data_IF_878224682919
#
_entry.id   IF_878224682919
#
_cell.length_a   1.000
_cell.length_b   1.000
_cell.length_c   1.000
_cell.angle_alpha   90.00
_cell.angle_beta   90.00
_cell.angle_gamma   90.00
#
_symmetry.space_group_name_H-M   'P 1'
#
loop_
_entity.id
_entity.type
_entity.pdbx_description
1 polymer ?
#
# COMPACT_ATOMS: atom_id res chain seq x y z
N UNK A 1 1.90 -9.55 15.49
CA UNK A 1 0.64 -8.70 14.29
C UNK A 1 1.99 -8.55 13.74
N UNK A 2 2.32 -8.60 11.90
CA UNK A 2 2.98 -8.25 11.50
C UNK A 2 3.28 -6.71 10.55
N UNK A 3 3.49 -5.76 11.10
CA UNK A 3 3.47 -4.69 10.63
C UNK A 3 4.04 -4.45 8.78
N UNK A 4 2.94 -3.71 8.14
CA UNK A 4 3.24 -3.45 6.66
C UNK A 4 4.47 -2.77 6.56
N UNK A 5 4.82 -1.90 7.22
CA UNK A 5 5.84 -1.02 7.19
C UNK A 5 7.33 -1.08 8.55
N UNK A 6 8.36 -0.45 8.41
CA UNK A 6 9.65 -0.30 9.23
C UNK A 6 9.77 1.01 8.98
N UNK A 7 9.90 2.07 10.06
CA UNK A 7 10.33 3.30 10.39
C UNK A 7 11.91 3.27 10.65
N UNK A 8 12.46 3.85 10.10
CA UNK A 8 13.66 4.25 10.41
C UNK A 8 13.82 5.55 10.31
N UNK A 9 14.68 6.20 11.51
CA UNK A 9 15.25 7.71 11.68
C UNK A 9 16.89 7.73 11.09
N UNK A 10 16.86 8.47 10.26
CA UNK A 10 17.83 9.15 9.71
C UNK A 10 18.42 10.42 10.31
N UNK A 11 19.63 11.09 10.30
CA UNK A 11 19.95 12.12 10.37
C UNK A 11 19.46 13.23 10.14
N UNK A 12 18.71 13.09 8.77
CA UNK A 12 18.31 13.96 7.68
C UNK A 12 16.42 13.65 7.84
N UNK A 13 15.69 12.69 8.50
CA UNK A 13 14.65 12.62 8.59
C UNK A 13 14.18 11.31 9.07
N UNK A 14 12.83 11.02 8.43
CA UNK A 14 12.00 9.98 8.68
C UNK A 14 12.25 9.10 7.35
N UNK A 15 12.69 7.95 7.47
CA UNK A 15 12.22 6.91 5.98
C UNK A 15 10.95 5.68 6.71
N UNK A 16 9.95 5.31 6.16
CA UNK A 16 9.45 4.38 5.76
C UNK A 16 9.03 3.19 4.22
N UNK A 17 9.77 2.37 5.31
CA UNK A 17 10.63 1.23 4.01
C UNK A 17 8.80 -0.03 4.35
N UNK A 18 8.23 -0.69 3.16
CA UNK A 18 7.80 -1.42 3.51
C UNK A 18 8.51 -2.66 3.96
N UNK A 19 7.78 -3.63 5.21
CA UNK A 19 8.55 -4.83 6.31
C UNK A 19 8.92 -6.14 4.44
N UNK A 20 10.16 -6.72 4.89
CA UNK A 20 10.21 -7.57 3.68
C UNK A 20 9.61 -8.71 4.29
N UNK A 21 9.04 -8.90 5.18
CA UNK A 21 8.43 -9.87 6.27
C UNK A 21 6.84 -9.84 5.32
N UNK A 22 6.48 -8.70 5.48
CA UNK A 22 5.00 -8.34 5.30
C UNK A 22 5.38 -9.05 3.26
N UNK A 23 5.76 -7.80 2.96
CA UNK A 23 6.39 -7.96 1.59
C UNK A 23 6.01 -9.87 0.67
N UNK A 24 7.25 -10.48 1.72
CA UNK A 24 7.40 -11.54 1.32
C UNK A 24 6.26 -12.47 1.46
N UNK A 25 5.16 -12.40 2.36
CA UNK A 25 3.75 -12.73 2.63
C UNK A 25 3.00 -12.42 1.65
N UNK A 26 3.04 -11.34 1.06
CA UNK A 26 1.91 -11.25 0.43
C UNK A 26 2.53 -11.40 -1.44
N UNK A 27 3.35 -11.51 -1.43
CA UNK A 27 4.28 -11.89 -3.14
C UNK A 27 4.42 -13.66 -2.95
N UNK A 28 3.92 -14.72 -1.60
CA UNK A 28 4.20 -15.24 -1.77
C UNK A 28 2.85 -16.07 -1.85
N UNK A 29 2.07 -15.46 -1.12
CA UNK A 29 0.50 -15.66 -1.71
C UNK A 29 0.07 -15.76 -2.65
N UNK A 30 0.09 -14.75 -3.21
CA UNK A 30 -0.61 -13.89 -4.87
C UNK A 30 0.10 -15.03 -5.56
N UNK A 31 2.15 -15.47 -5.43
CA UNK A 31 2.47 -16.13 -6.49
C UNK A 31 1.94 -17.72 -6.05
N UNK A 32 1.68 -18.02 -5.45
CA UNK A 32 0.83 -19.61 -4.68
C UNK A 32 -0.48 -19.73 -5.37
N UNK A 33 -1.58 -18.47 -5.63
CA UNK A 33 -2.51 -18.26 -5.94
C UNK A 33 -2.75 -18.69 -7.47
N UNK A 34 -1.63 -18.12 -7.98
CA UNK A 34 -1.33 -17.80 -9.25
C UNK A 34 -1.01 -19.04 -9.37
N UNK A 35 0.21 -20.14 -9.52
CA UNK A 35 0.17 -20.92 -9.58
C UNK A 35 -1.15 -22.63 -9.44
N UNK A 36 -1.57 -22.41 -8.69
CA UNK A 36 -2.81 -22.99 -7.94
C UNK A 36 -3.53 -22.92 -9.50
N UNK A 37 -3.88 -21.74 -9.70
CA UNK A 37 -5.13 -21.52 -10.90
C UNK A 37 -4.73 -21.87 -11.75
N UNK A 38 -3.44 -21.86 -12.31
CA UNK A 38 -2.67 -22.48 -13.52
C UNK A 38 -2.92 -24.14 -13.93
N UNK A 39 -2.65 -24.56 -12.65
CA UNK A 39 -2.50 -25.81 -12.21
C UNK A 39 -3.84 -26.16 -12.55
N UNK A 40 -5.33 -25.72 -11.87
CA UNK A 40 -6.44 -25.93 -11.90
C UNK A 40 -6.94 -25.85 -13.44
N UNK A 41 -6.59 -24.74 -14.04
CA UNK A 41 -6.80 -24.56 -15.70
C UNK A 41 -6.24 -25.76 -16.48
N UNK A 42 -4.91 -26.29 -16.05
CA UNK A 42 -4.15 -27.31 -16.48
C UNK A 42 -5.40 -28.99 -16.56
N UNK A 43 -6.09 -29.22 -15.53
CA UNK A 43 -6.68 -30.30 -15.52
C UNK A 43 -7.92 -29.69 -16.26
N UNK A 44 -8.81 -29.09 -15.90
CA UNK A 44 -9.81 -28.37 -17.07
C UNK A 44 -9.43 -28.45 -18.47
N UNK A 45 -8.26 -28.11 -18.79
CA UNK A 45 -8.57 -28.46 -20.43
C UNK A 45 -8.49 -29.85 -21.07
N UNK A 46 -8.50 -30.87 -20.44
CA UNK A 46 -8.56 -31.96 -20.59
C UNK A 46 -10.28 -32.59 -20.35
N UNK A 47 -11.38 -31.02 -20.10
CA UNK A 47 -13.18 -31.77 -19.80
C UNK A 47 -13.35 -30.98 -21.04
N UNK A 48 -12.90 -30.46 -21.95
CA UNK A 48 -13.65 -30.42 -23.26
C UNK A 48 -14.32 -28.66 -23.64
N UNK A 49 -14.01 -27.98 -22.13
CA UNK A 49 -14.68 -26.83 -22.07
C UNK A 49 -14.07 -25.66 -21.95
N UNK A 50 -13.65 -24.93 -23.10
CA UNK A 50 -12.75 -23.95 -23.30
C UNK A 50 -13.00 -22.67 -22.59
N UNK A 51 -14.46 -22.32 -22.47
CA UNK A 51 -13.69 -21.27 -21.24
C UNK A 51 -13.89 -21.51 -20.03
N UNK A 52 -13.96 -22.37 -19.16
CA UNK A 52 -13.78 -22.36 -18.09
C UNK A 52 -12.28 -22.62 -17.68
N UNK A 53 -11.48 -22.73 -18.78
CA UNK A 53 -9.92 -22.98 -18.56
C UNK A 53 -9.76 -21.22 -18.74
N UNK A 54 -10.39 -20.55 -19.34
CA UNK A 54 -9.94 -18.97 -19.48
C UNK A 54 -9.73 -18.13 -18.17
N UNK A 55 -11.01 -18.33 -18.08
CA UNK A 55 -11.33 -17.38 -16.15
C UNK A 55 -10.16 -17.68 -15.42
N UNK A 56 -9.86 -19.04 -15.26
CA UNK A 56 -8.59 -19.55 -14.52
C UNK A 56 -7.45 -18.56 -14.53
N UNK A 57 -7.14 -18.46 -15.62
CA UNK A 57 -5.85 -18.25 -16.42
C UNK A 57 -5.86 -16.59 -16.19
N UNK A 58 -6.79 -16.25 -16.75
CA UNK A 58 -6.66 -14.46 -16.31
C UNK A 58 -6.68 -14.04 -14.89
N UNK A 59 -7.54 -14.76 -14.21
CA UNK A 59 -7.54 -14.48 -12.37
C UNK A 59 -5.38 -14.79 -12.23
N UNK A 60 -5.16 -16.18 -12.63
CA UNK A 60 -3.88 -16.22 -12.41
C UNK A 60 -2.88 -15.30 -12.98
N UNK A 61 -3.03 -14.51 -13.95
CA UNK A 61 -2.75 -13.24 -14.59
C UNK A 61 -2.63 -12.26 -13.93
N UNK A 62 -3.54 -11.94 -13.69
CA UNK A 62 -3.61 -10.84 -12.62
C UNK A 62 -2.74 -10.82 -11.22
N UNK A 63 -2.94 -12.07 -10.21
CA UNK A 63 -2.69 -12.51 -9.17
C UNK A 63 -0.91 -12.32 -9.30
N UNK A 64 -0.05 -12.85 -10.72
CA UNK A 64 1.10 -12.69 -10.98
C UNK A 64 1.49 -11.10 -11.24
N UNK A 65 0.14 -10.22 -11.62
CA UNK A 65 0.59 -9.02 -11.98
C UNK A 65 0.78 -8.22 -10.61
N UNK A 66 0.20 -8.46 -9.92
CA UNK A 66 -0.11 -8.01 -8.47
C UNK A 66 1.22 -8.49 -7.76
N UNK A 67 1.97 -9.02 -7.99
CA UNK A 67 2.95 -10.11 -7.03
C UNK A 67 4.40 -9.46 -7.87
N UNK A 68 3.89 -8.93 -8.84
CA UNK A 68 5.45 -8.53 -9.41
C UNK A 68 5.25 -7.04 -9.45
N UNK A 69 4.14 -6.19 -9.36
CA UNK A 69 4.02 -5.32 -8.79
C UNK A 69 4.35 -4.75 -7.59
N UNK A 70 4.14 -5.66 -6.51
CA UNK A 70 4.37 -5.69 -4.96
C UNK A 70 6.06 -6.01 -4.89
N UNK A 71 6.39 -6.96 -5.75
CA UNK A 71 7.72 -7.19 -5.95
C UNK A 71 8.96 -5.81 -5.93
N UNK A 72 8.88 -5.02 -7.21
CA UNK A 72 9.33 -4.22 -7.81
C UNK A 72 8.75 -2.70 -7.05
N UNK A 73 7.64 -2.57 -6.24
CA UNK A 73 7.52 -1.31 -5.20
C UNK A 73 8.31 -1.41 -3.67
N UNK A 74 8.56 -2.62 -3.72
CA UNK A 74 8.82 -3.47 -2.04
C UNK A 74 9.74 -2.45 -1.69
N UNK A 75 10.91 -1.66 -2.63
CA UNK A 75 12.16 -0.56 -2.11
C UNK A 75 12.28 0.56 -2.18
N UNK A 76 11.01 1.00 -2.67
CA UNK A 76 10.75 2.41 -2.82
C UNK A 76 10.66 2.83 -1.08
N UNK A 77 10.92 3.72 -0.32
CA UNK A 77 10.81 4.12 0.70
C UNK A 77 9.44 5.16 0.43
N UNK A 78 9.32 5.87 1.49
CA UNK A 78 8.28 7.39 1.59
C UNK A 78 8.96 7.56 2.52
N UNK A 79 9.43 8.78 1.93
CA UNK A 79 10.23 9.70 2.80
C UNK A 79 10.06 11.00 3.54
N UNK A 80 10.09 11.51 5.17
CA UNK A 80 9.90 12.43 5.27
C UNK A 80 11.47 13.47 5.46
N UNK A 81 11.68 14.47 4.51
CA UNK A 81 12.58 15.54 5.06
C UNK A 81 12.44 16.13 5.74
N UNK A 82 13.41 17.06 6.30
CA UNK A 82 13.38 17.64 7.15
C UNK A 82 12.62 18.99 6.28
N UNK A 83 11.96 20.17 7.65
CA UNK A 83 11.33 21.00 6.77
C UNK A 83 9.50 20.61 6.48
N UNK A 84 9.51 19.02 6.39
CA UNK A 84 8.00 18.14 6.19
C UNK A 84 8.37 18.14 4.65
N UNK A 85 8.93 18.04 4.25
CA UNK A 85 8.56 17.40 2.25
C UNK A 85 8.56 16.08 2.38
N UNK A 86 7.45 15.62 1.77
CA UNK A 86 7.25 14.09 1.79
C UNK A 86 7.51 13.92 -0.38
N UNK A 87 8.37 12.68 0.08
CA UNK A 87 8.73 12.15 -1.13
C UNK A 87 8.72 10.31 -1.01
N UNK A 88 8.09 10.12 -2.24
CA UNK A 88 8.10 8.36 -2.39
C UNK A 88 8.65 8.06 -3.31
N UNK A 89 9.79 7.77 -2.90
CA UNK A 89 11.56 7.49 -3.63
C UNK A 89 11.88 8.70 -4.18
N UNK A 90 12.20 8.85 -5.75
CA UNK A 90 12.42 9.79 -6.37
C UNK A 90 10.79 11.43 -6.48
N UNK A 91 9.68 10.32 -6.49
CA UNK A 91 9.00 11.43 -6.61
C UNK A 91 8.07 12.52 -5.40
N UNK A 92 8.26 13.67 -5.49
CA UNK A 92 7.44 14.58 -4.63
C UNK A 92 6.01 14.65 -4.39
N UNK A 93 5.88 14.15 -3.03
CA UNK A 93 4.33 14.26 -2.98
C UNK A 93 3.61 15.80 -2.49
N UNK A 94 4.20 15.95 -1.16
CA UNK A 94 3.90 17.68 -1.24
C UNK A 94 5.46 18.01 -0.72
N UNK A 95 5.41 19.54 -0.68
CA UNK A 95 6.64 20.28 -0.49
C UNK A 95 6.65 20.65 0.66
N UNK A 96 8.11 21.30 1.44
CA UNK A 96 8.19 21.34 2.40
C UNK A 96 7.15 22.25 2.94
N UNK A 97 6.61 22.17 4.38
CA UNK A 97 5.66 22.76 5.28
C UNK A 97 4.12 23.03 4.35
N UNK A 98 3.54 22.57 3.55
CA UNK A 98 2.52 22.51 2.67
C UNK A 98 1.24 21.48 3.63
N UNK A 99 2.08 20.27 4.38
CA UNK A 99 0.89 19.79 4.81
C UNK A 99 0.21 19.84 6.20
N UNK A 100 -0.75 20.12 6.28
CA UNK A 100 -1.00 20.38 7.59
C UNK A 100 -1.68 19.40 8.58
N UNK A 101 -1.96 18.04 7.90
CA UNK A 101 -2.48 17.16 8.90
C UNK A 101 -2.74 16.00 7.64
N UNK A 102 -2.74 14.92 8.59
CA UNK A 102 -2.72 13.43 7.91
C UNK A 102 -4.05 12.78 8.47
N UNK A 103 -4.71 12.39 6.97
CA UNK A 103 -6.08 12.37 7.06
C UNK A 103 -6.80 10.66 6.86
N UNK A 104 -6.71 9.43 7.83
CA UNK A 104 -7.57 8.30 8.05
C UNK A 104 -8.88 9.04 7.19
N UNK A 105 -9.29 7.75 6.07
CA UNK A 105 -10.53 8.23 5.56
C UNK A 105 -10.88 6.91 4.63
N UNK A 106 -12.45 6.71 4.95
CA UNK A 106 -13.12 5.83 4.04
C UNK A 106 -12.40 5.10 2.50
N UNK A 107 -12.13 4.40 2.32
CA UNK A 107 -11.62 3.66 1.09
C UNK A 107 -12.87 3.36 -0.15
N UNK A 108 -12.80 4.34 -0.89
CA UNK A 108 -13.55 4.46 -2.09
C UNK A 108 -13.40 2.75 -3.15
N UNK A 109 -14.46 1.86 -2.85
CA UNK A 109 -13.99 0.72 -3.56
C UNK A 109 -13.61 -0.42 -2.66
N UNK A 110 -13.24 -0.26 -1.60
CA UNK A 110 -12.76 -1.45 -0.38
C UNK A 110 -13.98 -2.40 0.55
N UNK A 111 -13.62 -3.16 1.17
CA UNK A 111 -14.78 -3.65 1.66
C UNK A 111 -15.16 -2.68 2.91
N UNK A 112 -16.04 -2.77 3.58
CA UNK A 112 -17.04 -2.16 4.37
C UNK A 112 -15.72 -1.87 5.67
N UNK A 113 -15.31 -1.16 5.95
CA UNK A 113 -14.05 -0.71 7.35
C UNK A 113 -12.58 -0.50 7.01
N UNK A 114 -12.66 -0.89 5.43
CA UNK A 114 -11.08 -0.80 4.55
C UNK A 114 -11.03 0.65 4.46
N UNK A 115 -9.82 1.70 5.01
CA UNK A 115 -9.61 2.67 4.98
C UNK A 115 -8.10 3.19 4.20
N UNK A 116 -7.97 4.45 4.05
CA UNK A 116 -6.59 4.65 3.50
C UNK A 116 -6.15 6.38 4.43
N UNK A 117 -4.69 6.34 4.20
CA UNK A 117 -3.98 7.39 4.86
C UNK A 117 -3.69 8.33 3.39
N UNK A 118 -4.57 9.66 3.91
CA UNK A 118 -3.77 10.68 2.77
C UNK A 118 -3.46 11.71 3.16
N UNK A 119 -2.72 12.73 2.86
CA UNK A 119 -2.39 13.56 3.39
C UNK A 119 -3.18 15.13 3.34
N UNK A 120 -3.43 15.72 3.85
CA UNK A 120 -4.16 17.28 3.58
C UNK A 120 -2.94 18.78 3.94
N UNK A 121 -3.14 18.91 2.76
CA UNK A 121 -2.33 20.34 2.39
C UNK A 121 -3.02 21.44 2.95
N UNK A 122 -2.40 22.61 3.06
CA UNK A 122 -2.67 23.58 3.53
C UNK A 122 -4.03 24.86 2.71
N UNK A 123 -4.07 24.21 1.66
CA UNK A 123 -5.06 24.52 0.26
C UNK A 123 -6.25 23.47 0.44
N UNK A 124 -6.65 22.55 1.67
CA UNK A 124 -7.56 21.84 1.71
C UNK A 124 -7.56 20.87 0.45
N UNK A 125 -6.36 20.44 -0.22
CA UNK A 125 -6.20 19.32 -1.14
C UNK A 125 -5.54 18.24 -0.51
N UNK A 126 -6.34 17.52 -1.14
CA UNK A 126 -5.83 15.49 -0.53
C UNK A 126 -5.11 14.84 -1.34
N UNK A 127 -3.80 14.33 -1.03
CA UNK A 127 -2.65 13.64 -1.36
C UNK A 127 -2.83 12.28 -1.11
N UNK A 128 -3.06 11.29 -1.77
CA UNK A 128 -2.96 10.05 -1.62
C UNK A 128 -1.35 9.65 -1.74
N UNK A 129 -1.20 8.61 -0.74
CA UNK A 129 0.14 7.79 -0.61
C UNK A 129 0.32 6.90 -1.81
N UNK A 130 1.18 7.20 -2.88
CA UNK A 130 0.75 6.09 -4.00
C UNK A 130 1.38 4.89 -3.74
N UNK A 131 0.97 3.96 -2.59
CA UNK A 131 2.17 2.86 -2.57
C UNK A 131 0.95 2.07 -1.80
N UNK A 132 0.70 0.94 -1.99
CA UNK A 132 -0.51 -0.71 -1.55
C UNK A 132 0.43 -1.09 -0.22
N UNK A 133 1.46 -0.68 0.37
CA UNK A 133 1.96 -1.06 1.59
C UNK A 133 2.15 0.17 3.04
N UNK A 134 1.37 1.44 2.04
CA UNK A 134 1.42 2.65 3.53
C UNK A 134 -0.33 3.35 3.06
N UNK A 135 -0.80 3.58 2.15
CA UNK A 135 -2.13 3.71 1.64
C UNK A 135 -3.19 3.34 2.41
N UNK A 136 -3.52 1.68 1.48
CA UNK A 136 -4.94 0.99 2.10
C UNK A 136 -4.48 0.38 3.42
N UNK A 137 -5.58 -0.24 4.43
CA UNK A 137 -5.60 -0.56 5.84
C UNK A 137 -7.12 -1.05 5.71
N UNK A 138 -7.15 -2.30 6.06
CA UNK A 138 -8.15 -3.35 6.62
C UNK A 138 -8.98 -2.38 7.57
N UNK A 139 -8.91 -1.41 8.25
CA UNK A 139 -9.60 -1.28 9.25
C UNK A 139 -8.93 0.47 10.28
N UNK A 140 -9.61 1.12 10.30
CA UNK A 140 -8.91 2.50 11.08
C UNK A 140 -8.13 2.03 12.53
N UNK A 141 -8.61 1.01 12.91
CA UNK A 141 -7.08 0.26 13.96
C UNK A 141 -6.03 0.34 13.53
N UNK A 142 -5.72 -0.61 12.49
CA UNK A 142 -4.60 -0.42 11.27
C UNK A 142 -4.10 0.46 11.08
N UNK A 143 -5.05 1.14 10.60
CA UNK A 143 -3.96 2.80 10.23
C UNK A 143 -3.71 3.73 11.00
N UNK A 144 -4.31 3.90 12.28
CA UNK A 144 -3.63 4.46 13.00
C UNK A 144 -2.37 4.73 13.60
N UNK A 145 -1.63 4.01 14.14
CA UNK A 145 -0.39 3.46 14.27
C UNK A 145 0.40 4.34 12.81
N UNK A 146 0.26 3.60 12.06
CA UNK A 146 0.86 4.42 10.71
C UNK A 146 0.63 6.10 10.56
N UNK A 147 -0.38 6.18 10.37
CA UNK A 147 -0.97 7.68 10.75
C UNK A 147 -0.39 8.64 11.98
N UNK A 148 -0.25 7.88 12.79
CA UNK A 148 0.12 8.56 14.05
C UNK A 148 1.85 8.95 14.24
N UNK A 149 2.54 7.69 13.58
CA UNK A 149 4.06 7.51 13.74
C UNK A 149 4.33 8.82 12.16
N UNK A 150 3.91 8.69 10.76
CA UNK A 150 3.51 9.65 9.59
C UNK A 150 3.84 11.07 10.08
N UNK A 151 2.19 11.33 11.11
CA UNK A 151 1.93 12.82 11.73
C UNK A 151 3.47 12.85 12.68
N UNK A 152 3.47 12.26 13.30
CA UNK A 152 4.59 12.64 14.28
C UNK A 152 5.95 13.06 13.54
N UNK A 153 6.29 12.63 12.33
CA UNK A 153 7.10 12.46 11.14
C UNK A 153 7.34 13.62 10.58
N UNK A 154 5.98 14.74 10.61
CA UNK A 154 5.94 16.02 10.03
C UNK A 154 5.32 16.50 10.75
N UNK A 155 5.49 16.72 12.21
CA UNK A 155 5.12 17.57 12.91
C UNK A 155 3.28 17.87 13.65
N UNK A 156 2.54 16.97 12.28
CA UNK A 156 1.12 17.33 12.15
C UNK A 156 0.52 16.82 13.31
N UNK A 157 -1.10 16.71 12.90
CA UNK A 157 -2.14 16.29 13.65
C UNK A 157 -2.75 15.21 12.62
N UNK A 158 -3.14 13.70 13.62
CA UNK A 158 -4.11 13.06 12.78
C UNK A 158 -5.72 13.62 12.39
N UNK A 159 -6.02 13.60 11.49
CA UNK A 159 -7.74 14.01 11.43
C UNK A 159 -8.49 12.25 11.03
N UNK A 160 -9.82 12.25 11.36
CA UNK A 160 -10.32 10.89 10.97
C UNK A 160 -11.85 11.85 9.97
N UNK A 161 -12.06 11.23 9.14
CA UNK A 161 -13.32 11.61 8.47
C UNK A 161 -14.26 10.57 9.37
N UNK A 162 -15.78 10.81 9.09
CA UNK A 162 -16.64 10.74 9.67
C UNK A 162 -17.05 9.66 8.21
#
# INVERSE_FOLDING_TARGET
MVTPYVVKRRDDGWEFVPSSTFVGLMVGAFGAASAFLVYLSTLFFRSATSWLTVIPLLIAGMCAAWAIRGWRTRKIPLNVEPGGRVCYGERELCAAGTVQSVRIVPSHGGEAGDCEVWLEQADGKLVSIPSQYFAGFKSREHARPFAAEFAKALGVQVTESR
#
